data_IF_024088839031
#
_entry.id   IF_024088839031
#
_cell.length_a   1.000
_cell.length_b   1.000
_cell.length_c   1.000
_cell.angle_alpha   90.00
_cell.angle_beta   90.00
_cell.angle_gamma   90.00
#
_symmetry.space_group_name_H-M   'P 1'
#
loop_
_entity.id
_entity.type
_entity.pdbx_description
1 polymer ?
#
# COMPACT_ATOMS: atom_id res chain seq x y z
N UNK A 1 10.24 -1.14 17.71
CA UNK A 1 10.16 -1.05 15.96
C UNK A 1 9.51 0.37 15.68
N UNK A 2 9.86 1.01 14.95
CA UNK A 2 9.11 2.63 14.32
C UNK A 2 8.59 2.13 12.76
N UNK A 3 7.41 3.29 12.75
CA UNK A 3 7.40 2.79 11.07
C UNK A 3 8.60 4.29 10.33
N UNK A 4 8.43 4.06 9.40
CA UNK A 4 9.84 4.98 8.67
C UNK A 4 9.42 5.86 7.66
N UNK A 5 8.84 6.95 8.43
CA UNK A 5 8.20 8.22 7.09
C UNK A 5 9.37 8.92 5.92
N UNK A 6 9.22 9.44 5.01
CA UNK A 6 9.77 10.58 4.29
C UNK A 6 10.40 11.51 4.92
N UNK A 7 10.27 11.69 6.53
CA UNK A 7 10.74 12.84 7.22
C UNK A 7 11.69 12.10 8.19
N UNK A 8 11.33 11.10 8.37
CA UNK A 8 12.16 9.83 9.35
C UNK A 8 11.48 9.35 10.08
N UNK A 9 11.94 8.10 11.40
CA UNK A 9 11.37 7.35 11.79
C UNK A 9 10.58 7.85 13.07
N UNK A 10 8.87 7.57 12.96
CA UNK A 10 8.14 7.89 14.27
C UNK A 10 7.67 6.50 14.89
N UNK A 11 7.14 6.70 16.00
CA UNK A 11 6.79 5.51 17.06
C UNK A 11 5.30 5.29 16.28
N UNK A 12 4.65 4.29 16.33
CA UNK A 12 3.68 3.53 15.52
C UNK A 12 2.53 3.93 16.09
N UNK A 13 2.23 4.35 17.75
CA UNK A 13 1.21 5.70 17.81
C UNK A 13 1.14 6.56 17.10
N UNK A 14 1.87 7.12 16.88
CA UNK A 14 2.34 8.09 15.96
C UNK A 14 1.70 8.43 14.87
N UNK A 15 1.48 7.82 14.06
CA UNK A 15 0.90 7.60 12.71
C UNK A 15 -0.65 8.02 12.99
N UNK A 16 -1.23 8.03 13.90
CA UNK A 16 -2.87 8.62 14.11
C UNK A 16 -3.71 7.86 12.96
N UNK A 17 -4.75 8.37 12.24
CA UNK A 17 -5.77 7.59 11.44
C UNK A 17 -5.17 7.51 9.93
N UNK A 18 -4.86 6.48 9.26
CA UNK A 18 -4.49 6.65 8.20
C UNK A 18 -4.72 5.57 6.72
N UNK A 19 -4.84 6.15 5.93
CA UNK A 19 -4.87 5.39 4.63
C UNK A 19 -3.61 4.34 4.10
N UNK A 20 -3.66 3.25 4.05
CA UNK A 20 -2.93 2.71 4.71
C UNK A 20 -2.43 2.12 3.24
N UNK A 21 -3.20 2.56 2.05
CA UNK A 21 -2.68 2.34 0.62
C UNK A 21 -3.38 3.85 -0.36
N UNK A 22 -2.66 4.13 -0.81
CA UNK A 22 -3.22 5.21 -1.67
C UNK A 22 -1.85 5.83 -2.97
N UNK A 23 -2.01 7.07 -3.53
CA UNK A 23 -0.57 7.28 -4.30
C UNK A 23 -1.36 9.01 -4.68
N UNK A 24 0.06 9.56 -3.85
CA UNK A 24 -0.03 10.96 -4.69
C UNK A 24 0.72 11.48 -5.49
N UNK A 25 1.52 10.70 -6.32
CA UNK A 25 2.36 10.37 -7.38
C UNK A 25 2.29 9.29 -8.34
N UNK A 26 1.51 9.49 -9.29
CA UNK A 26 2.24 7.63 -9.94
C UNK A 26 1.79 8.56 -11.54
N UNK A 27 2.48 7.63 -11.99
CA UNK A 27 2.71 7.21 -13.87
C UNK A 27 3.01 5.89 -13.76
N UNK A 28 1.56 5.29 -14.73
CA UNK A 28 1.75 4.06 -15.22
C UNK A 28 1.55 4.36 -17.11
N UNK A 29 2.45 3.73 -17.71
CA UNK A 29 2.31 3.74 -19.47
C UNK A 29 1.02 2.92 -19.60
N UNK A 30 -0.51 1.82 -18.61
CA UNK A 30 -1.45 1.33 -18.93
C UNK A 30 -2.52 2.80 -18.64
N UNK A 31 -1.64 3.75 -18.16
CA UNK A 31 -3.04 4.87 -18.06
C UNK A 31 -2.50 6.22 -18.31
N UNK A 32 -2.08 6.28 -19.55
CA UNK A 32 -1.82 7.62 -20.35
C UNK A 32 -2.86 8.95 -20.17
N UNK A 33 -2.59 10.18 -19.80
CA UNK A 33 -2.98 10.93 -19.85
C UNK A 33 -3.72 10.93 -18.35
N UNK A 34 -3.46 10.15 -17.86
CA UNK A 34 -4.63 10.17 -16.02
C UNK A 34 -3.51 10.43 -14.97
N UNK A 35 -2.30 10.72 -15.34
CA UNK A 35 -0.86 10.79 -14.38
C UNK A 35 -1.09 11.33 -13.03
N UNK A 36 -1.06 11.33 -11.45
CA UNK A 36 -0.80 11.92 -10.53
C UNK A 36 0.80 12.38 -10.78
N UNK A 37 0.78 13.62 -11.43
CA UNK A 37 1.82 14.30 -10.83
C UNK A 37 1.72 15.51 -10.58
N UNK A 38 0.72 16.26 -10.35
CA UNK A 38 0.70 17.58 -9.79
C UNK A 38 1.03 17.85 -8.73
N UNK A 39 1.83 18.39 -8.09
CA UNK A 39 2.25 18.97 -6.71
C UNK A 39 1.19 19.29 -5.95
N UNK A 40 0.79 20.70 -6.67
CA UNK A 40 -0.26 21.12 -5.72
C UNK A 40 -1.92 20.63 -5.52
N UNK A 41 -1.76 19.31 -7.07
CA UNK A 41 -3.08 19.00 -6.33
C UNK A 41 -2.82 17.77 -5.39
N UNK A 42 -1.96 17.06 -5.40
CA UNK A 42 -1.56 16.26 -4.07
C UNK A 42 -1.30 17.01 -2.88
N UNK A 43 -0.82 18.33 -2.76
CA UNK A 43 -1.10 19.10 -1.79
C UNK A 43 -2.73 19.24 -1.41
N UNK A 44 -3.44 19.72 -2.07
CA UNK A 44 -4.97 20.23 -1.89
C UNK A 44 -5.56 18.57 -0.96
N UNK A 45 -5.31 17.83 -2.02
CA UNK A 45 -5.47 17.01 -1.45
C UNK A 45 -5.44 15.83 -0.05
N UNK A 46 -4.29 16.33 0.37
CA UNK A 46 -3.71 15.94 2.00
C UNK A 46 -3.85 16.83 3.07
N UNK A 47 -4.70 18.04 1.90
CA UNK A 47 -5.16 19.07 3.35
C UNK A 47 -6.60 18.90 3.36
N UNK A 48 -7.75 18.23 2.42
CA UNK A 48 -8.53 17.90 2.19
C UNK A 48 -9.05 16.26 3.26
N UNK A 49 -7.93 15.33 2.87
CA UNK A 49 -7.74 14.46 4.17
C UNK A 49 -7.54 14.73 5.37
N UNK A 50 -6.55 15.89 5.63
CA UNK A 50 -6.08 16.13 6.73
C UNK A 50 -7.72 16.94 7.32
N UNK A 51 -8.97 17.72 6.68
CA UNK A 51 -9.56 18.49 6.87
C UNK A 51 -10.54 16.98 7.16
N UNK A 52 -10.67 16.01 6.95
CA UNK A 52 -11.44 14.47 7.49
C UNK A 52 -10.59 14.23 8.79
N UNK A 53 -10.13 14.22 9.16
CA UNK A 53 -9.21 14.01 10.46
C UNK A 53 -8.22 13.21 9.96
N UNK A 54 -8.17 12.86 8.68
CA UNK A 54 -6.10 12.02 8.58
C UNK A 54 -5.22 12.06 8.96
N UNK A 55 -4.02 11.28 9.13
CA UNK A 55 -3.25 11.63 9.63
C UNK A 55 -1.66 11.02 9.03
N UNK A 56 -2.12 10.29 8.01
CA UNK A 56 -0.97 9.21 7.58
C UNK A 56 -1.30 8.55 6.25
N UNK A 57 -0.32 8.86 5.42
CA UNK A 57 -1.19 7.67 4.02
C UNK A 57 0.21 6.98 3.80
N UNK A 58 0.16 6.07 3.45
CA UNK A 58 1.11 4.83 2.72
C UNK A 58 0.88 4.90 1.15
N UNK A 59 2.03 5.65 0.80
CA UNK A 59 2.09 5.83 -0.45
C UNK A 59 3.06 4.24 -1.68
N UNK A 60 1.53 3.85 -1.92
CA UNK A 60 2.43 2.13 -2.93
C UNK A 60 3.20 2.34 -4.09
N UNK A 61 3.36 3.82 -4.33
CA UNK A 61 4.18 4.13 -6.05
C UNK A 61 5.74 3.61 -5.81
N UNK A 62 6.04 2.65 -6.61
CA UNK A 62 7.00 1.60 -6.55
C UNK A 62 8.37 2.61 -7.30
N UNK A 63 9.71 2.38 -7.55
CA UNK A 63 10.69 2.63 -8.75
C UNK A 63 9.97 2.96 -9.71
N UNK A 64 10.40 3.69 -10.87
CA UNK A 64 9.75 3.92 -11.96
C UNK A 64 8.56 4.11 -11.83
N UNK A 65 7.74 4.82 -11.12
CA UNK A 65 6.46 5.11 -11.55
C UNK A 65 5.68 6.57 -10.95
N UNK A 66 7.18 7.41 -11.32
CA UNK A 66 6.79 8.33 -10.68
C UNK A 66 6.70 9.16 -9.10
N UNK A 67 7.28 8.14 -8.21
CA UNK A 67 7.33 8.49 -6.84
C UNK A 67 7.19 9.76 -6.19
N UNK A 68 8.42 10.36 -6.51
CA UNK A 68 8.95 11.64 -6.47
C UNK A 68 9.18 12.03 -4.58
N UNK A 69 10.03 11.15 -4.31
CA UNK A 69 10.27 11.33 -2.80
C UNK A 69 10.42 12.76 -2.18
N UNK A 70 11.49 13.39 -2.84
CA UNK A 70 11.92 14.84 -2.76
C UNK A 70 10.49 15.85 -2.30
N UNK A 71 9.05 15.68 -3.26
CA UNK A 71 8.06 16.16 -3.42
C UNK A 71 6.79 15.40 -1.94
N UNK A 72 7.28 14.39 -1.47
CA UNK A 72 6.64 13.86 -0.74
C UNK A 72 7.02 14.35 0.98
N UNK A 73 8.89 14.64 0.68
CA UNK A 73 8.90 15.02 2.03
C UNK A 73 8.59 16.46 2.35
N UNK A 74 8.49 17.34 1.12
CA UNK A 74 8.16 19.19 1.37
C UNK A 74 6.84 18.64 1.37
N UNK A 75 5.46 18.05 0.96
CA UNK A 75 4.22 18.06 1.19
C UNK A 75 3.97 17.52 2.76
N UNK A 76 4.63 16.33 3.20
CA UNK A 76 4.51 15.99 4.41
C UNK A 76 4.73 17.29 5.49
N UNK A 77 5.96 18.25 5.29
CA UNK A 77 6.02 19.03 6.16
C UNK A 77 5.30 20.29 5.90
N UNK A 78 4.72 20.46 4.80
CA UNK A 78 3.51 21.37 4.90
C UNK A 78 2.36 21.05 5.43
N UNK A 79 1.50 20.22 4.92
CA UNK A 79 0.39 19.24 5.43
C UNK A 79 0.38 19.05 6.98
N UNK A 80 1.49 18.49 7.62
CA UNK A 80 1.78 17.80 8.76
C UNK A 80 1.19 16.22 8.72
N UNK A 81 0.46 15.64 7.45
CA UNK A 81 0.51 14.58 7.15
C UNK A 81 1.11 13.48 7.24
N UNK A 82 1.79 12.15 8.11
CA UNK A 82 2.53 11.60 7.88
C UNK A 82 3.06 10.88 6.48
N UNK A 83 3.70 10.57 5.55
CA UNK A 83 3.81 10.18 4.36
C UNK A 83 5.10 9.04 4.72
N UNK A 84 4.78 7.63 4.26
CA UNK A 84 5.25 6.44 3.98
C UNK A 84 5.32 6.14 2.55
N UNK A 85 6.81 6.19 1.82
CA UNK A 85 7.36 5.59 0.99
C UNK A 85 7.54 4.40 0.64
N UNK A 86 7.15 3.76 -0.37
CA UNK A 86 7.83 2.72 -1.05
C UNK A 86 8.55 2.53 -1.93
N UNK A 87 9.76 1.85 -2.11
CA UNK A 87 10.77 1.07 -2.66
C UNK A 87 9.91 -0.17 -3.23
N UNK A 88 10.36 -1.27 -4.38
CA UNK A 88 9.96 -2.34 -4.90
C UNK A 88 9.77 -1.93 -6.22
N UNK A 89 9.41 -2.98 -7.52
CA UNK A 89 8.88 -2.81 -8.47
C UNK A 89 7.63 -3.54 -8.85
N UNK A 90 7.01 -2.59 -9.70
CA UNK A 90 5.60 -3.04 -9.92
C UNK A 90 5.62 -4.47 -11.39
N UNK A 91 4.38 -4.47 -11.98
CA UNK A 91 4.39 -5.42 -13.11
C UNK A 91 4.90 -4.58 -14.43
N UNK A 92 5.55 -5.44 -15.13
CA UNK A 92 6.61 -5.07 -16.06
C UNK A 92 5.76 -4.16 -17.29
N UNK A 93 4.13 -4.17 -17.71
CA UNK A 93 3.52 -3.21 -18.85
C UNK A 93 3.28 -2.20 -18.01
N UNK A 94 3.24 -1.60 -16.65
CA UNK A 94 3.15 -0.53 -16.02
C UNK A 94 4.49 0.77 -16.46
N UNK A 95 5.60 0.13 -16.57
CA UNK A 95 7.26 0.52 -16.46
C UNK A 95 7.11 0.74 -17.37
N UNK A 96 8.72 1.66 -17.56
CA UNK A 96 9.21 2.05 -19.18
C UNK A 96 9.90 0.27 -19.61
N UNK A 97 9.87 0.41 -20.80
CA UNK A 97 10.07 -0.86 -21.45
C UNK A 97 11.57 -1.11 -21.13
N UNK A 98 12.58 -0.32 -20.59
CA UNK A 98 14.18 -0.59 -20.54
C UNK A 98 14.18 -0.14 -18.87
N UNK A 99 14.19 -1.60 -18.22
CA UNK A 99 15.20 -1.08 -17.26
C UNK A 99 16.01 -0.53 -16.85
N UNK A 100 17.24 0.64 -16.05
CA UNK A 100 18.34 0.83 -16.19
C UNK A 100 19.32 -0.40 -15.87
N UNK A 101 20.05 0.05 -17.21
CA UNK A 101 21.29 -0.93 -17.19
C UNK A 101 21.74 -1.29 -15.53
N UNK A 102 21.93 -2.70 -15.75
CA UNK A 102 22.73 -3.40 -14.12
C UNK A 102 21.30 -3.70 -13.00
N UNK A 103 19.98 -2.91 -13.15
CA UNK A 103 19.56 -3.14 -12.47
C UNK A 103 18.91 -4.37 -12.01
N UNK A 104 18.91 -5.42 -13.06
CA UNK A 104 18.29 -6.89 -12.88
C UNK A 104 19.25 -7.77 -12.13
N UNK A 105 20.31 -6.96 -12.14
CA UNK A 105 21.10 -7.75 -10.95
C UNK A 105 21.67 -7.60 -10.04
N UNK A 106 20.87 -6.41 -9.01
CA UNK A 106 21.32 -5.74 -8.56
C UNK A 106 19.71 -5.03 -7.37
N UNK A 107 18.70 -6.41 -7.96
CA UNK A 107 17.42 -5.50 -7.21
C UNK A 107 17.59 -5.10 -5.78
N UNK A 108 17.39 -6.46 -5.34
CA UNK A 108 17.48 -6.80 -4.05
C UNK A 108 18.32 -5.70 -3.33
N UNK A 109 19.59 -5.59 -3.64
CA UNK A 109 20.76 -4.60 -3.24
C UNK A 109 19.83 -2.93 -3.64
N UNK A 110 19.36 -2.58 -4.39
CA UNK A 110 18.81 -1.42 -4.48
C UNK A 110 17.67 -1.24 -3.17
N UNK A 111 16.66 -2.12 -3.36
CA UNK A 111 15.52 -1.77 -2.23
C UNK A 111 16.33 -1.83 -0.80
N UNK A 112 17.48 -2.27 -0.51
CA UNK A 112 18.20 -2.22 0.40
C UNK A 112 18.70 -0.88 0.79
N UNK A 113 19.14 -0.29 -0.02
CA UNK A 113 19.68 0.79 -0.32
C UNK A 113 18.87 1.94 -0.34
N UNK A 114 17.48 2.02 -0.80
CA UNK A 114 16.25 2.92 -0.63
C UNK A 114 16.09 2.59 0.65
N UNK A 115 15.82 1.82 1.36
CA UNK A 115 15.45 1.19 2.76
C UNK A 115 16.26 1.67 3.53
N UNK A 116 17.80 2.05 3.75
CA UNK A 116 18.39 1.74 4.53
C UNK A 116 18.94 3.54 4.46
N UNK A 117 19.49 3.60 3.22
CA UNK A 117 20.38 5.22 3.13
C UNK A 117 19.57 6.06 2.40
N UNK A 118 18.37 5.77 1.27
CA UNK A 118 18.04 6.73 0.80
C UNK A 118 17.61 6.40 -0.54
N UNK A 119 16.08 7.28 -1.05
CA UNK A 119 16.08 7.20 -2.75
C UNK A 119 16.69 8.28 -3.45
N UNK A 120 17.90 7.74 -4.58
CA UNK A 120 18.94 8.51 -4.79
C UNK A 120 19.56 9.29 -4.10
N UNK A 121 19.43 10.57 -4.67
CA UNK A 121 20.16 11.88 -3.38
C UNK A 121 18.83 12.17 -2.73
N UNK A 122 18.14 12.32 -2.31
CA UNK A 122 16.86 12.90 -1.45
C UNK A 122 16.81 13.16 -0.19
N UNK A 123 18.08 11.86 0.12
CA UNK A 123 18.04 11.71 1.87
C UNK A 123 16.80 10.86 2.42
N UNK A 124 15.33 10.66 1.59
CA UNK A 124 14.22 9.50 1.99
C UNK A 124 14.64 8.21 1.92
N UNK A 125 13.96 7.99 2.91
CA UNK A 125 13.99 6.28 2.97
C UNK A 125 12.69 5.96 3.02
N UNK A 126 12.56 4.83 2.00
CA UNK A 126 11.58 3.85 2.10
C UNK A 126 10.92 3.32 3.32
N UNK A 127 9.81 2.98 3.54
CA UNK A 127 9.37 2.47 4.74
C UNK A 127 8.16 1.09 4.27
N UNK A 128 8.64 0.75 3.27
CA UNK A 128 8.36 -0.65 2.71
C UNK A 128 8.55 -1.16 1.63
N UNK A 129 8.23 -2.26 1.15
CA UNK A 129 8.84 -2.34 -0.56
C UNK A 129 7.40 -3.02 -1.11
N UNK A 130 7.29 -2.55 -2.01
CA UNK A 130 6.35 -2.48 -2.90
C UNK A 130 6.14 -3.31 -4.08
N UNK A 131 5.76 -4.92 -4.35
CA UNK A 131 6.06 -5.55 -5.76
C UNK A 131 4.06 -5.99 -5.78
N UNK A 132 3.87 -6.83 -7.30
CA UNK A 132 2.77 -7.25 -7.43
C UNK A 132 3.14 -8.39 -8.20
N UNK A 133 1.66 -8.91 -8.19
CA UNK A 133 1.13 -10.10 -9.35
C UNK A 133 0.80 -9.85 -10.09
N UNK A 134 0.29 -10.83 -11.16
CA UNK A 134 -0.52 -10.66 -12.23
C UNK A 134 -1.85 -11.42 -11.91
N UNK A 135 -2.57 -11.21 -13.27
CA UNK A 135 -4.33 -11.80 -13.05
C UNK A 135 -4.56 -13.04 -12.81
N UNK A 136 -4.31 -13.87 -12.07
CA UNK A 136 -3.97 -15.23 -11.91
C UNK A 136 -2.70 -15.97 -12.08
N UNK A 137 -2.01 -15.19 -11.95
CA UNK A 137 -0.29 -15.59 -12.13
C UNK A 137 0.75 -15.00 -11.57
N UNK A 138 1.72 -15.91 -11.28
CA UNK A 138 3.18 -15.18 -10.73
C UNK A 138 4.07 -15.41 -12.11
N UNK A 139 4.25 -14.71 -13.02
CA UNK A 139 5.03 -14.60 -14.29
C UNK A 139 6.70 -14.80 -13.78
N UNK A 140 7.87 -14.45 -14.81
CA UNK A 140 8.57 -14.53 -14.26
C UNK A 140 9.30 -13.49 -13.73
N UNK A 141 8.87 -12.46 -14.56
CA UNK A 141 8.91 -11.25 -13.31
C UNK A 141 8.56 -10.93 -12.16
N UNK A 142 7.19 -10.90 -11.74
CA UNK A 142 6.95 -10.88 -10.63
C UNK A 142 7.60 -12.23 -9.67
N UNK A 143 7.90 -13.36 -9.82
CA UNK A 143 8.83 -14.08 -9.21
C UNK A 143 10.13 -13.39 -8.66
N UNK A 144 10.82 -12.71 -9.92
CA UNK A 144 11.93 -12.37 -9.93
C UNK A 144 11.88 -10.91 -8.53
N UNK A 145 11.02 -9.89 -9.18
CA UNK A 145 11.04 -9.08 -8.09
C UNK A 145 10.53 -9.48 -6.66
N UNK A 146 9.25 -10.76 -6.51
CA UNK A 146 9.26 -11.14 -5.01
C UNK A 146 10.42 -11.76 -4.55
N UNK A 147 11.23 -12.66 -5.23
CA UNK A 147 12.52 -13.05 -4.37
C UNK A 147 13.40 -12.24 -3.98
N UNK A 148 13.70 -10.32 -5.07
CA UNK A 148 14.35 -9.56 -4.39
C UNK A 148 13.88 -8.82 -3.55
N UNK A 149 12.51 -8.73 -3.36
CA UNK A 149 11.75 -8.29 -2.41
C UNK A 149 11.65 -9.27 -0.70
N UNK A 150 11.79 -10.65 -0.72
CA UNK A 150 12.24 -11.42 0.13
C UNK A 150 13.56 -11.26 0.75
N UNK A 151 14.83 -11.33 -0.22
CA UNK A 151 16.03 -10.78 0.02
C UNK A 151 16.29 -9.17 0.58
N UNK A 152 15.45 -8.25 0.49
CA UNK A 152 15.94 -6.94 1.15
C UNK A 152 15.03 -7.12 2.06
N UNK A 153 13.82 -8.02 2.34
CA UNK A 153 13.47 -8.10 3.85
C UNK A 153 14.28 -8.93 4.50
N UNK A 154 14.78 -9.85 4.46
CA UNK A 154 15.59 -10.41 5.54
C UNK A 154 16.33 -9.89 5.92
N UNK A 155 17.53 -8.94 4.57
CA UNK A 155 18.33 -7.91 5.20
C UNK A 155 17.89 -6.87 6.23
N UNK A 156 16.44 -6.06 6.26
CA UNK A 156 16.17 -4.76 6.64
C UNK A 156 14.77 -4.80 7.85
N UNK A 157 13.89 -6.11 7.55
CA UNK A 157 12.45 -6.30 8.41
C UNK A 157 11.52 -5.70 7.59
N UNK A 158 11.64 -4.91 6.61
CA UNK A 158 10.74 -3.73 5.79
C UNK A 158 9.78 -5.19 5.32
N UNK A 159 8.35 -4.78 5.77
CA UNK A 159 7.34 -5.59 5.01
C UNK A 159 6.96 -5.40 3.92
N UNK A 160 6.42 -6.42 2.94
CA UNK A 160 6.33 -6.12 1.55
C UNK A 160 4.79 -6.18 1.50
N UNK A 161 4.69 -5.25 0.88
CA UNK A 161 3.23 -4.98 0.16
C UNK A 161 2.58 -5.03 -1.32
N UNK A 162 2.02 -6.36 -1.32
CA UNK A 162 2.10 -6.82 -2.60
C UNK A 162 1.06 -6.45 -3.69
N UNK A 163 0.44 -5.60 -4.55
CA UNK A 163 -0.85 -5.71 -5.47
C UNK A 163 -0.91 -6.89 -5.83
N UNK A 164 -2.36 -7.46 -6.16
CA UNK A 164 -3.16 -8.49 -6.45
C UNK A 164 -3.93 -7.88 -7.63
N UNK A 165 -3.74 -8.64 -9.00
CA UNK A 165 -4.40 -7.43 -10.11
C UNK A 165 -5.93 -8.16 -10.03
N UNK A 166 -6.48 -7.49 -9.64
CA UNK A 166 -8.07 -7.84 -9.34
C UNK A 166 -8.57 -8.18 -8.18
N UNK A 167 -7.68 -8.61 -7.19
CA UNK A 167 -7.35 -9.55 -6.23
C UNK A 167 -7.14 -10.96 -6.42
N UNK A 168 -6.54 -11.26 -7.40
CA UNK A 168 -6.08 -12.94 -7.50
C UNK A 168 -4.69 -13.36 -7.40
N UNK A 169 -4.64 -14.09 -7.01
CA UNK A 169 -3.92 -14.85 -6.92
C UNK A 169 -2.96 -14.74 -5.48
N UNK A 170 -3.63 -14.64 -4.38
CA UNK A 170 -3.53 -14.45 -2.90
C UNK A 170 -2.83 -15.34 -2.51
N UNK A 171 -3.37 -16.79 -3.14
CA UNK A 171 -2.25 -18.09 -2.01
C UNK A 171 -1.13 -18.23 -2.90
N UNK A 172 -1.17 -18.24 -4.23
CA UNK A 172 0.15 -18.41 -4.82
C UNK A 172 0.94 -17.66 -4.27
N UNK A 173 0.91 -16.05 -4.21
CA UNK A 173 1.81 -15.31 -3.56
C UNK A 173 2.22 -15.68 -2.11
N UNK A 174 1.49 -16.07 -1.47
CA UNK A 174 1.96 -16.84 0.15
C UNK A 174 2.74 -17.71 0.26
N UNK A 175 2.03 -18.93 -1.01
CA UNK A 175 3.15 -19.79 -1.29
C UNK A 175 4.90 -19.60 -1.83
N UNK A 176 4.70 -18.45 -2.49
CA UNK A 176 6.03 -18.13 -2.77
C UNK A 176 6.53 -17.41 -1.41
N UNK A 177 5.98 -16.39 -1.04
CA UNK A 177 6.17 -15.61 -0.29
C UNK A 177 6.97 -15.78 1.54
N UNK A 178 6.00 -17.08 1.70
CA UNK A 178 5.81 -17.50 2.68
C UNK A 178 6.57 -18.69 2.55
N UNK A 179 6.13 -19.61 1.65
CA UNK A 179 6.38 -21.17 1.66
C UNK A 179 7.92 -21.06 1.60
N UNK A 180 8.13 -20.91 0.15
CA UNK A 180 9.49 -20.98 -0.28
C UNK A 180 10.50 -19.99 -0.12
N UNK A 181 10.38 -18.79 0.06
CA UNK A 181 11.17 -17.38 0.47
C UNK A 181 11.40 -17.19 1.90
N UNK A 182 10.33 -17.80 2.81
CA UNK A 182 10.48 -17.70 4.07
C UNK A 182 10.21 -16.28 4.86
N UNK A 183 9.27 -15.60 4.27
CA UNK A 183 8.86 -13.82 4.74
C UNK A 183 8.08 -14.86 5.98
N UNK A 184 8.05 -14.17 6.66
CA UNK A 184 6.67 -14.43 7.90
C UNK A 184 5.52 -13.40 7.34
N UNK A 185 4.17 -14.42 7.08
CA UNK A 185 2.99 -13.85 7.42
C UNK A 185 2.44 -12.46 7.34
N UNK A 186 2.82 -12.02 8.88
CA UNK A 186 2.50 -10.83 9.31
C UNK A 186 3.63 -9.58 9.06
N UNK A 187 4.50 -10.07 7.80
CA UNK A 187 5.41 -9.02 6.92
C UNK A 187 4.82 -8.90 5.84
N UNK A 188 3.58 -9.84 5.27
CA UNK A 188 3.45 -9.66 3.64
C UNK A 188 1.63 -8.96 3.77
N UNK A 189 1.65 -7.61 3.22
CA UNK A 189 0.19 -6.79 3.18
C UNK A 189 -0.25 -7.07 1.32
N UNK A 190 -1.17 -8.08 1.84
CA UNK A 190 -2.10 -8.52 0.38
C UNK A 190 -2.90 -7.25 -0.17
N UNK A 191 -2.79 -6.47 -1.30
CA UNK A 191 -3.69 -5.42 -1.24
C UNK A 191 -4.65 -5.89 -2.71
N UNK A 192 -6.14 -5.42 -2.88
CA UNK A 192 -6.79 -5.30 -3.76
C UNK A 192 -7.51 -6.44 -3.42
N UNK A 193 -7.87 -7.49 -1.79
CA UNK A 193 -8.44 -8.60 -1.79
C UNK A 193 -9.52 -8.49 -1.62
N UNK A 194 -10.17 -7.20 -1.55
CA UNK A 194 -11.97 -7.15 -1.34
C UNK A 194 -12.75 -7.20 -3.08
N UNK A 195 -11.88 -6.87 -4.33
CA UNK A 195 -11.68 -6.94 -5.59
C UNK A 195 -11.93 -9.02 -6.00
N UNK A 196 -11.42 -9.61 -4.93
CA UNK A 196 -11.59 -11.20 -5.55
C UNK A 196 -12.42 -11.38 -4.50
N UNK A 197 -14.10 -11.19 -4.01
CA UNK A 197 -15.13 -11.05 -3.19
C UNK A 197 -14.84 -12.82 -2.76
N UNK A 198 -14.20 -13.65 -2.50
CA UNK A 198 -14.39 -14.93 -1.95
C UNK A 198 -13.59 -14.65 -0.33
N UNK A 199 -14.79 -15.62 0.09
CA UNK A 199 -14.32 -15.78 1.47
C UNK A 199 -13.60 -16.86 2.07
N UNK A 200 -13.41 -18.02 0.79
CA UNK A 200 -12.48 -19.12 0.96
C UNK A 200 -11.20 -18.57 1.03
N UNK A 201 -10.79 -17.83 0.07
CA UNK A 201 -9.32 -17.08 -0.28
C UNK A 201 -8.56 -16.51 0.47
N UNK A 202 -10.02 -14.91 1.16
CA UNK A 202 -9.62 -14.63 2.41
C UNK A 202 -9.56 -15.09 3.43
N UNK A 203 -10.26 -15.99 4.11
CA UNK A 203 -9.41 -16.36 5.32
C UNK A 203 -8.19 -17.46 5.10
N UNK A 204 -8.39 -17.98 4.35
CA UNK A 204 -6.89 -18.81 4.25
C UNK A 204 -5.42 -17.69 4.27
N UNK A 205 -5.79 -16.67 3.19
CA UNK A 205 -4.79 -15.86 3.21
C UNK A 205 -4.62 -14.97 4.78
N UNK A 206 -5.67 -14.74 5.63
CA UNK A 206 -5.59 -14.08 7.07
C UNK A 206 -5.46 -15.85 7.90
N UNK A 207 -5.45 -16.59 7.68
CA UNK A 207 -4.72 -17.31 8.35
C UNK A 207 -3.39 -17.61 8.45
N UNK A 208 -2.67 -17.09 7.15
CA UNK A 208 -1.50 -17.13 7.37
C UNK A 208 -0.54 -16.21 8.12
N UNK A 209 -1.47 -15.29 8.92
CA UNK A 209 -1.17 -14.07 9.53
C UNK A 209 -0.78 -13.12 8.99
N UNK A 210 -1.09 -12.94 7.37
CA UNK A 210 -0.40 -11.64 6.27
C UNK A 210 -1.54 -10.51 6.73
N UNK A 211 -1.56 -9.59 6.16
CA UNK A 211 -2.48 -8.10 6.32
C UNK A 211 -3.03 -8.63 4.69
N UNK A 212 -4.53 -7.98 5.53
CA UNK A 212 -5.41 -7.66 4.21
C UNK A 212 -5.96 -6.49 3.62
N UNK A 213 -5.43 -6.18 2.98
CA UNK A 213 -5.21 -4.30 2.45
C UNK A 213 -6.94 -4.15 1.60
N UNK A 214 -7.87 -3.88 1.87
CA UNK A 214 -9.26 -3.64 1.30
C UNK A 214 -9.09 -2.47 0.53
N UNK A 215 -9.44 -1.82 -0.26
CA UNK A 215 -8.90 -0.62 -0.75
C UNK A 215 -10.71 -0.10 -1.03
N UNK A 216 -10.72 1.30 -0.80
CA UNK A 216 -11.94 1.58 -0.82
C UNK A 216 -12.27 2.00 -2.26
N UNK A 217 -13.79 2.28 -2.64
CA UNK A 217 -14.16 2.78 -3.72
C UNK A 217 -13.97 4.31 -4.53
N UNK A 218 -12.61 4.72 -3.83
CA UNK A 218 -11.86 5.87 -4.48
C UNK A 218 -12.04 5.91 -6.05
N UNK A 219 -12.12 4.90 -6.49
CA UNK A 219 -12.60 4.21 -8.12
C UNK A 219 -13.82 4.28 -7.97
N UNK A 220 -14.84 5.18 -8.03
CA UNK A 220 -16.56 5.35 -8.08
C UNK A 220 -16.03 4.70 -9.41
N UNK A 221 -16.84 3.31 -9.38
CA UNK A 221 -17.31 1.93 -10.63
C UNK A 221 -16.86 1.15 -10.09
N UNK A 222 -15.58 0.14 -9.14
CA UNK A 222 -15.45 -0.84 -9.18
C UNK A 222 -16.59 -2.05 -8.87
N UNK A 223 -16.89 -2.83 -9.81
CA UNK A 223 -17.84 -3.61 -9.79
C UNK A 223 -17.85 -4.19 -8.34
N UNK A 224 -16.67 -4.72 -7.90
CA UNK A 224 -17.07 -5.29 -6.26
C UNK A 224 -17.02 -4.36 -5.10
N UNK A 225 -17.02 -3.49 -5.12
CA UNK A 225 -16.70 -2.40 -4.02
C UNK A 225 -18.08 -2.53 -3.01
N UNK A 226 -19.33 -2.87 -3.96
CA UNK A 226 -20.47 -2.78 -2.77
C UNK A 226 -20.05 -3.85 -2.07
N UNK A 227 -19.32 -5.62 -2.06
CA UNK A 227 -19.32 -6.65 -1.67
C UNK A 227 -18.02 -6.60 -0.29
N UNK A 228 -17.81 -5.35 -0.62
CA UNK A 228 -16.58 -5.05 0.75
C UNK A 228 -16.95 -5.00 1.86
N UNK A 229 -17.75 -4.41 2.77
CA UNK A 229 -18.42 -4.44 3.99
C UNK A 229 -18.54 -5.71 4.55
N UNK A 230 -19.60 -6.72 3.51
CA UNK A 230 -19.43 -8.17 3.68
C UNK A 230 -18.45 -8.73 3.76
N UNK A 231 -17.28 -8.81 2.90
CA UNK A 231 -16.00 -9.60 2.72
C UNK A 231 -15.74 -9.05 4.33
N UNK A 232 -15.35 -7.70 4.24
CA UNK A 232 -14.84 -7.40 6.04
C UNK A 232 -15.89 -8.17 7.58
N UNK A 233 -17.26 -7.91 7.18
CA UNK A 233 -17.83 -8.68 8.71
C UNK A 233 -17.64 -10.62 8.53
N UNK A 234 -17.19 -10.98 7.43
CA UNK A 234 -16.79 -12.65 7.42
C UNK A 234 -15.81 -12.96 7.49
N UNK A 235 -14.50 -11.69 7.70
CA UNK A 235 -13.77 -12.23 8.50
C UNK A 235 -13.49 -11.76 9.36
N UNK A 236 -14.26 -10.34 10.58
CA UNK A 236 -14.19 -10.48 12.00
C UNK A 236 -15.10 -11.33 12.21
N UNK A 237 -16.08 -12.30 11.73
CA UNK A 237 -16.96 -13.23 12.25
C UNK A 237 -16.02 -14.25 12.56
N UNK A 238 -14.99 -14.99 11.32
CA UNK A 238 -13.95 -15.96 11.58
C UNK A 238 -12.86 -15.51 12.42
N UNK A 239 -12.75 -14.78 12.91
CA UNK A 239 -11.73 -13.79 13.98
C UNK A 239 -11.01 -13.42 13.56
N UNK A 240 -10.61 -12.88 12.26
CA UNK A 240 -9.71 -11.99 11.68
C UNK A 240 -9.87 -10.74 11.53
N UNK A 241 -10.45 -9.82 12.30
CA UNK A 241 -10.67 -8.76 12.10
C UNK A 241 -9.56 -8.01 12.54
N UNK A 242 -8.34 -8.39 13.16
CA UNK A 242 -7.15 -7.78 13.44
C UNK A 242 -6.37 -8.01 11.86
N UNK A 243 -6.29 -8.43 11.03
CA UNK A 243 -5.79 -8.22 10.03
C UNK A 243 -6.68 -7.54 8.69
N UNK A 244 -7.40 -6.52 9.35
CA UNK A 244 -7.76 -5.66 8.34
C UNK A 244 -6.76 -4.32 8.18
N UNK A 245 -6.60 -3.87 7.09
CA UNK A 245 -6.36 -2.45 6.55
C UNK A 245 -6.92 -1.59 5.92
N UNK A 246 -6.95 -0.30 5.48
CA UNK A 246 -8.01 -0.12 4.50
C UNK A 246 -6.87 1.10 3.99
N UNK A 247 -7.78 1.43 2.49
CA UNK A 247 -6.72 2.42 1.71
C UNK A 247 -7.65 2.71 0.59
N UNK A 248 -7.56 3.88 0.33
CA UNK A 248 -8.15 4.50 -0.80
C UNK A 248 -7.84 4.32 -2.16
N UNK A 249 -6.77 3.79 -2.36
CA UNK A 249 -6.04 2.97 -4.23
C UNK A 249 -6.20 4.50 -5.01
N UNK A 250 -6.42 6.02 -4.84
CA UNK A 250 -6.01 6.82 -5.41
C UNK A 250 -5.47 6.64 -6.78
N UNK A 251 -5.44 6.25 -7.94
CA UNK A 251 -4.80 6.06 -9.64
C UNK A 251 -4.47 7.01 -10.45
N UNK A 252 -5.75 7.58 -10.94
CA UNK A 252 -5.85 9.08 -12.00
C UNK A 252 -5.80 9.93 -11.34
N UNK A 253 -5.87 11.15 -11.49
CA UNK A 253 -6.19 12.87 -11.51
C UNK A 253 -7.61 12.68 -11.49
N UNK A 254 -8.47 11.87 -12.13
CA UNK A 254 -9.68 12.65 -12.03
C UNK A 254 -10.51 12.06 -10.71
N UNK A 255 -9.81 10.33 -10.20
CA UNK A 255 -9.83 10.13 -9.07
C UNK A 255 -9.72 10.57 -7.59
N UNK A 256 -9.41 12.20 -7.46
CA UNK A 256 -8.79 12.55 -6.57
C UNK A 256 -10.01 13.81 -5.71
N UNK A 257 -10.12 13.95 -4.93
CA UNK A 257 -11.52 14.70 -4.77
C UNK A 257 -11.46 16.10 -4.92
N UNK A 258 -10.05 16.33 -4.98
CA UNK A 258 -9.93 18.17 -5.77
C UNK A 258 -10.63 18.51 -7.22
N UNK A 259 -10.27 17.35 -7.73
CA UNK A 259 -10.08 17.12 -9.41
C UNK A 259 -11.67 16.69 -9.46
N UNK A 260 -12.44 16.29 -8.19
CA UNK A 260 -14.21 15.70 -8.47
C UNK A 260 -14.35 14.59 -8.54
N UNK A 261 -13.99 13.84 -7.61
CA UNK A 261 -13.29 12.31 -7.70
C UNK A 261 -13.91 12.14 -6.29
N UNK A 262 -13.82 10.71 -5.78
CA UNK A 262 -14.11 10.33 -3.95
C UNK A 262 -12.82 10.99 -3.43
N UNK A 263 -11.23 10.10 -3.87
CA UNK A 263 -10.15 10.50 -3.36
C UNK A 263 -10.10 9.97 -1.86
N UNK A 264 -9.08 10.47 -1.08
CA UNK A 264 -8.73 9.98 -0.04
C UNK A 264 -9.17 10.57 0.69
N UNK A 265 -10.40 11.70 0.97
CA UNK A 265 -11.39 12.34 2.36
C UNK A 265 -12.33 10.83 2.21
N UNK A 266 -12.95 10.29 1.03
CA UNK A 266 -13.61 9.50 0.76
C UNK A 266 -13.54 8.38 1.80
N UNK A 267 -12.56 7.54 1.85
CA UNK A 267 -12.11 6.61 3.48
C UNK A 267 -12.59 7.21 4.49
N UNK A 268 -12.72 8.34 4.90
CA UNK A 268 -12.67 8.99 5.99
C UNK A 268 -14.62 9.29 6.22
N UNK A 269 -15.00 10.02 5.49
CA UNK A 269 -15.99 10.65 5.09
C UNK A 269 -17.44 9.91 4.78
N UNK A 270 -17.12 8.88 4.15
CA UNK A 270 -17.93 8.15 3.82
C UNK A 270 -17.56 6.07 4.09
N UNK A 271 -16.44 5.93 3.83
CA UNK A 271 -16.21 4.35 3.68
C UNK A 271 -16.55 3.84 5.20
N UNK A 272 -15.53 4.61 6.40
CA UNK A 272 -15.41 4.89 7.69
C UNK A 272 -16.88 4.83 8.49
N UNK A 273 -17.53 5.58 8.07
CA UNK A 273 -19.39 5.10 9.25
C UNK A 273 -19.61 4.47 8.19
N UNK A 274 -19.91 3.98 7.04
CA UNK A 274 -20.23 2.93 6.51
C UNK A 274 -19.87 1.23 7.33
N UNK A 275 -18.55 1.16 7.04
CA UNK A 275 -18.35 0.29 7.95
C UNK A 275 -18.27 0.36 9.60
N UNK A 276 -18.19 1.34 10.18
CA UNK A 276 -18.99 1.16 11.39
C UNK A 276 -19.98 0.98 11.90
N UNK A 277 -20.90 1.24 10.82
CA UNK A 277 -22.38 0.71 11.39
C UNK A 277 -22.48 -0.95 10.98
N UNK A 278 -21.28 -1.46 10.21
CA UNK A 278 -21.59 -3.02 10.03
C UNK A 278 -20.60 -3.84 10.78
N UNK A 279 -19.53 -3.18 11.75
CA UNK A 279 -18.25 -3.76 12.20
C UNK A 279 -18.17 -3.27 13.56
N UNK A 280 -18.95 -2.22 13.97
CA UNK A 280 -18.57 -1.22 15.16
C UNK A 280 -17.54 -0.22 14.95
N UNK A 281 -18.50 0.56 15.45
CA UNK A 281 -16.85 1.68 15.72
C UNK A 281 -15.46 1.47 16.06
N UNK A 282 -15.28 0.68 17.26
CA UNK A 282 -13.68 0.82 17.67
C UNK A 282 -13.02 -0.32 17.08
N UNK A 283 -13.60 -1.08 16.20
CA UNK A 283 -12.85 -1.75 15.59
C UNK A 283 -12.81 -1.03 14.22
N UNK A 284 -13.32 -0.39 13.77
CA UNK A 284 -13.39 0.34 12.45
C UNK A 284 -11.88 1.09 12.55
N UNK A 285 -11.66 1.89 13.57
CA UNK A 285 -10.85 3.11 14.60
C UNK A 285 -9.82 2.38 14.78
N UNK A 286 -9.44 1.10 14.94
CA UNK A 286 -8.17 0.06 15.25
C UNK A 286 -7.91 -0.03 13.65
N UNK A 287 -8.74 -0.30 12.72
CA UNK A 287 -8.31 -1.04 11.06
C UNK A 287 -7.67 0.62 10.41
N UNK A 288 -8.16 1.47 11.83
CA UNK A 288 -7.77 3.04 10.31
C UNK A 288 -6.59 3.76 11.64
N UNK A 289 -5.49 2.94 13.00
CA UNK A 289 -5.35 3.44 13.52
C UNK A 289 -4.38 2.06 13.78
N UNK A 290 -4.57 1.41 14.67
CA UNK A 290 -3.88 0.49 15.47
C UNK A 290 -2.69 -0.64 14.58
N UNK A 291 -4.20 -1.07 13.41
CA UNK A 291 -3.69 -1.73 12.40
C UNK A 291 -2.66 -1.33 11.45
N UNK A 292 -2.71 -0.26 11.02
CA UNK A 292 -1.63 0.33 10.14
C UNK A 292 0.20 0.47 10.97
N UNK A 293 -0.51 0.86 12.42
CA UNK A 293 0.74 0.46 13.14
C UNK A 293 1.74 0.03 13.49
N UNK A 294 1.02 -1.62 13.67
CA UNK A 294 1.06 -3.09 13.19
C UNK A 294 2.24 -3.46 12.39
N UNK A 295 1.45 -3.10 11.07
CA UNK A 295 1.71 -3.91 9.54
C UNK A 295 2.70 -2.46 9.44
N UNK A 296 3.33 -1.63 9.51
CA UNK A 296 3.77 -1.08 9.15
C UNK A 296 5.19 -0.89 9.84
N UNK A 297 5.23 -1.26 11.34
CA UNK A 297 6.40 -0.93 11.94
C UNK A 297 7.27 -2.24 12.04
N UNK A 298 8.86 -1.47 12.00
CA UNK A 298 9.77 -2.55 11.83
C UNK A 298 11.12 -2.11 13.12
N UNK A 299 11.83 -3.21 13.38
CA UNK A 299 13.03 -3.03 13.86
C UNK A 299 14.21 -3.26 12.93
N UNK A 300 14.19 -1.66 12.91
CA UNK A 300 15.13 -1.77 11.60
C UNK A 300 16.98 -2.16 11.75
N UNK A 301 17.26 -3.10 11.33
CA UNK A 301 18.66 -3.50 11.74
C UNK A 301 19.67 -2.57 10.81
#
# INVERSE_FOLDING_TARGET
MVIRTVLGDIRPQELGVCDAHDHLFLRSRQLPGRELDDVAAARAELEAFRAAAGAAVVQWTPHGMGRRPADLATLSRATGVHLVCATGLHQAPHMAPELPEGLRGRLAEVFVTELTEGIGTTGVRAGLIKVAGGFHTLDAHARWTMAAAAEAHHATGAPIAVHLELGTGALDVLDLLCGELGVPGERVILGHLNRFPDPVTQRQAAASGCWLAFDGPSRAHHATDWRMPAGARALVEAGFGDRLLLGGDTVTAGARSVDGGPGMPYLLRRLRPRLAAELGTELVDLILTAHPGKAFSVDWA
#
